data_IF_462271127828
#
_entry.id   IF_462271127828
#
_cell.length_a   1.000
_cell.length_b   1.000
_cell.length_c   1.000
_cell.angle_alpha   90.00
_cell.angle_beta   90.00
_cell.angle_gamma   90.00
#
_symmetry.space_group_name_H-M   'P 1'
#
loop_
_entity.id
_entity.type
_entity.pdbx_description
1 polymer ?
#
# COMPACT_ATOMS: atom_id res chain seq x y z
N UNK A 1 39.72 -56.22 -13.31
CA UNK A 1 40.11 -55.97 -14.38
C UNK A 1 40.92 -54.86 -13.78
N UNK A 2 42.26 -54.79 -13.44
CA UNK A 2 43.47 -54.03 -13.41
C UNK A 2 43.69 -53.33 -14.99
N UNK A 3 44.94 -52.08 -15.53
CA UNK A 3 46.19 -51.94 -14.43
C UNK A 3 46.05 -50.26 -14.04
N UNK A 4 47.07 -49.90 -13.41
CA UNK A 4 48.86 -50.02 -12.47
C UNK A 4 48.93 -48.82 -11.90
N UNK A 5 49.10 -48.38 -10.75
CA UNK A 5 51.13 -49.25 -9.93
C UNK A 5 52.07 -48.64 -10.66
N UNK A 6 53.19 -47.93 -10.34
CA UNK A 6 53.57 -47.59 -9.27
C UNK A 6 54.90 -46.94 -9.28
N UNK A 7 55.26 -46.39 -8.61
CA UNK A 7 56.48 -45.74 -8.21
C UNK A 7 57.20 -44.78 -8.66
N UNK A 8 58.33 -44.41 -7.58
CA UNK A 8 58.85 -43.57 -6.74
C UNK A 8 59.75 -42.66 -6.36
N UNK A 9 59.84 -42.28 -5.36
CA UNK A 9 60.89 -41.76 -4.35
C UNK A 9 62.07 -40.43 -5.12
N UNK A 10 62.37 -39.69 -3.76
CA UNK A 10 63.87 -39.36 -3.63
C UNK A 10 63.97 -38.39 -4.31
N UNK A 11 64.31 -37.02 -3.83
CA UNK A 11 65.63 -36.52 -3.02
C UNK A 11 65.63 -35.11 -3.12
N UNK A 12 65.63 -34.75 -1.82
CA UNK A 12 66.09 -33.38 -1.25
C UNK A 12 67.74 -32.93 -1.76
N UNK A 13 67.54 -31.61 -2.64
CA UNK A 13 68.82 -31.28 -2.72
C UNK A 13 69.06 -29.66 -1.53
N UNK A 14 69.29 -29.43 -0.86
CA UNK A 14 69.55 -27.81 -0.02
C UNK A 14 70.95 -27.81 -0.96
N UNK A 15 70.72 -26.30 -1.35
CA UNK A 15 72.05 -25.64 -1.90
C UNK A 15 71.51 -24.31 -1.78
N UNK A 16 72.35 -23.56 -0.87
CA UNK A 16 72.73 -22.75 -0.44
C UNK A 16 73.58 -21.51 -2.01
N UNK A 17 72.90 -20.58 -1.99
CA UNK A 17 73.75 -19.50 -2.72
C UNK A 17 73.07 -18.04 -2.55
N UNK A 18 74.24 -17.76 -2.64
CA UNK A 18 73.86 -16.08 -2.29
C UNK A 18 73.47 -15.09 -2.92
N UNK A 19 72.60 -14.23 -2.76
CA UNK A 19 72.17 -13.39 -3.54
C UNK A 19 72.89 -12.10 -3.68
N UNK A 20 73.54 -11.99 -4.72
CA UNK A 20 74.40 -10.92 -5.99
C UNK A 20 73.18 -9.55 -5.27
N UNK A 21 73.94 -8.69 -5.23
CA UNK A 21 73.07 -7.12 -5.22
C UNK A 21 73.00 -6.82 -6.61
N UNK A 22 72.08 -7.06 -6.97
CA UNK A 22 71.30 -6.00 -8.32
C UNK A 22 70.14 -4.81 -7.89
N UNK A 23 70.65 -3.62 -7.39
CA UNK A 23 70.07 -3.16 -7.46
C UNK A 23 69.61 -2.55 -9.08
N UNK A 24 67.97 -2.84 -9.15
CA UNK A 24 67.14 -2.92 -9.96
C UNK A 24 66.27 -1.91 -9.54
N UNK A 25 66.13 -0.42 -9.52
CA UNK A 25 65.45 0.30 -9.25
C UNK A 25 64.40 0.22 -10.08
N UNK A 26 63.22 -0.52 -9.80
CA UNK A 26 61.75 -0.67 -9.81
C UNK A 26 61.56 0.59 -9.18
N UNK A 27 61.15 1.78 -9.95
CA UNK A 27 60.07 2.65 -9.19
C UNK A 27 58.59 2.11 -9.71
N UNK A 28 58.28 1.21 -8.75
CA UNK A 28 57.03 0.88 -8.00
C UNK A 28 56.18 1.83 -7.45
N UNK A 29 55.06 3.27 -8.42
CA UNK A 29 54.48 3.84 -7.78
C UNK A 29 54.03 3.14 -6.12
N UNK A 30 53.61 3.73 -5.24
CA UNK A 30 52.91 2.70 -4.32
C UNK A 30 51.73 2.75 -4.63
N UNK A 31 51.04 1.71 -3.95
CA UNK A 31 49.92 1.46 -4.48
C UNK A 31 49.08 2.50 -4.00
N UNK A 32 48.53 3.03 -4.98
CA UNK A 32 47.04 3.96 -4.94
C UNK A 32 46.07 3.91 -3.96
N UNK A 33 46.60 4.08 -2.67
CA UNK A 33 45.54 4.45 -1.87
C UNK A 33 44.73 4.91 -2.45
N UNK A 34 43.73 4.21 -2.88
CA UNK A 34 42.10 4.34 -3.04
C UNK A 34 41.57 5.12 -2.09
N UNK A 35 41.61 6.16 -1.55
CA UNK A 35 41.18 6.78 -0.41
C UNK A 35 39.80 7.60 -0.30
N UNK A 36 39.19 6.72 -0.87
CA UNK A 36 37.58 6.22 -0.68
C UNK A 36 36.86 5.62 0.70
N UNK A 37 36.20 6.12 1.24
CA UNK A 37 35.63 5.34 2.58
C UNK A 37 35.43 3.82 2.05
N UNK A 38 35.67 3.01 2.58
CA UNK A 38 34.46 1.78 2.59
C UNK A 38 33.30 1.34 2.69
N UNK A 39 32.56 0.62 1.90
CA UNK A 39 31.06 0.85 1.79
C UNK A 39 30.46 0.31 3.06
N UNK A 40 30.81 -0.23 3.80
CA UNK A 40 30.91 -0.31 5.47
C UNK A 40 30.57 1.24 6.26
N UNK A 41 32.01 1.76 5.98
CA UNK A 41 32.31 3.07 6.53
C UNK A 41 31.09 3.58 5.73
N UNK A 42 30.58 4.06 4.51
CA UNK A 42 29.99 5.09 4.14
C UNK A 42 28.42 4.51 4.80
N UNK A 43 27.78 3.01 4.44
CA UNK A 43 26.54 2.71 5.55
C UNK A 43 26.20 3.76 6.82
N UNK A 44 27.93 3.64 7.66
CA UNK A 44 27.49 3.65 8.87
C UNK A 44 27.07 5.36 9.20
N UNK A 45 27.70 5.92 7.92
CA UNK A 45 27.78 7.48 8.05
C UNK A 45 25.83 7.92 7.32
N UNK A 46 25.44 6.77 6.52
CA UNK A 46 24.17 6.83 5.57
C UNK A 46 23.28 6.63 6.97
N UNK A 47 23.56 5.78 7.58
CA UNK A 47 22.52 5.39 8.65
C UNK A 47 21.94 6.10 10.04
N UNK A 48 23.55 6.74 10.25
CA UNK A 48 23.80 7.90 11.61
C UNK A 48 22.65 9.07 11.09
N UNK A 49 22.92 9.61 9.94
CA UNK A 49 22.01 10.44 8.92
C UNK A 49 20.48 10.58 9.32
N UNK A 50 20.38 9.20 8.80
CA UNK A 50 18.85 8.54 9.07
C UNK A 50 18.06 8.57 10.54
N UNK A 51 19.08 7.94 11.26
CA UNK A 51 18.93 8.10 12.48
C UNK A 51 18.27 9.52 13.01
N UNK A 52 19.27 10.11 13.02
CA UNK A 52 19.51 11.96 13.16
C UNK A 52 17.98 12.70 12.75
N UNK A 53 17.68 12.08 11.37
CA UNK A 53 16.30 12.31 10.86
C UNK A 53 15.25 11.88 11.67
N UNK A 54 15.15 10.65 11.61
CA UNK A 54 13.71 9.93 12.64
C UNK A 54 13.34 10.69 13.83
N UNK A 55 15.01 10.93 14.63
CA UNK A 55 14.64 11.42 15.71
C UNK A 55 14.23 12.94 16.24
N UNK A 56 14.52 13.66 14.86
CA UNK A 56 14.01 15.08 14.59
C UNK A 56 12.46 15.07 13.93
N UNK A 57 11.79 13.82 13.34
CA UNK A 57 10.83 14.49 12.66
C UNK A 57 10.12 13.81 14.51
N UNK A 58 10.11 12.58 15.06
CA UNK A 58 9.42 12.09 16.66
C UNK A 58 9.58 13.77 17.02
N UNK A 59 10.69 13.89 17.59
CA UNK A 59 10.61 15.07 18.69
C UNK A 59 10.24 16.51 18.45
N UNK A 60 9.94 16.30 17.17
CA UNK A 60 9.01 17.91 16.68
C UNK A 60 10.63 18.98 16.15
N UNK A 61 12.08 18.77 16.15
CA UNK A 61 12.98 19.52 16.41
C UNK A 61 13.57 19.67 15.02
N UNK A 62 12.63 20.55 14.07
CA UNK A 62 12.80 21.47 12.97
C UNK A 62 14.52 21.51 12.63
N UNK A 63 15.18 22.28 13.62
CA UNK A 63 16.53 22.69 13.51
C UNK A 63 17.05 21.40 13.51
N UNK A 64 17.29 20.26 13.97
CA UNK A 64 18.51 19.20 13.83
C UNK A 64 17.55 18.48 12.58
N UNK A 65 16.56 18.10 12.11
CA UNK A 65 15.84 17.80 10.89
C UNK A 65 16.51 18.91 10.02
N UNK A 66 16.81 19.66 9.81
CA UNK A 66 17.55 21.01 8.38
C UNK A 66 19.08 20.21 8.54
N UNK A 67 19.65 19.60 9.79
CA UNK A 67 21.01 19.87 9.85
C UNK A 67 21.35 18.32 9.02
N UNK A 68 20.09 17.43 9.04
CA UNK A 68 20.47 16.12 8.25
C UNK A 68 20.55 16.00 6.47
N UNK A 69 20.43 17.20 5.89
CA UNK A 69 19.68 17.64 4.77
C UNK A 69 21.36 18.50 4.07
N UNK A 70 21.47 17.97 2.81
CA UNK A 70 22.00 19.55 2.10
C UNK A 70 21.31 19.92 2.06
N UNK A 71 22.38 22.02 1.72
CA UNK A 71 21.75 23.27 1.50
C UNK A 71 22.12 23.87 0.26
N UNK A 72 22.52 22.81 -0.49
CA UNK A 72 22.75 23.82 -1.83
C UNK A 72 21.67 23.49 -2.55
N UNK A 73 20.58 23.11 -2.60
CA UNK A 73 19.20 23.04 -3.26
C UNK A 73 18.50 23.31 -2.56
N UNK A 74 17.48 24.96 -2.87
CA UNK A 74 16.35 25.66 -2.30
C UNK A 74 15.24 24.69 -2.35
N UNK A 75 14.89 23.97 -3.70
CA UNK A 75 13.78 23.72 -3.72
C UNK A 75 13.67 22.42 -3.12
N UNK A 76 14.62 21.61 -3.41
CA UNK A 76 15.08 20.05 -2.33
C UNK A 76 14.74 20.74 -0.87
N UNK A 77 15.02 21.26 -0.02
CA UNK A 77 15.12 22.09 1.07
C UNK A 77 13.34 22.40 1.19
N UNK A 78 12.36 23.02 0.60
CA UNK A 78 11.40 23.73 0.41
C UNK A 78 10.43 22.05 0.33
N UNK A 79 10.74 21.50 -0.83
CA UNK A 79 10.06 20.21 -0.32
C UNK A 79 10.55 19.12 1.07
N UNK A 80 11.49 19.05 1.53
CA UNK A 80 11.61 18.47 3.14
C UNK A 80 11.24 19.50 3.93
N UNK A 81 10.92 20.48 3.87
CA UNK A 81 10.04 21.44 5.02
C UNK A 81 8.74 20.98 5.07
N UNK A 82 8.36 20.91 3.54
CA UNK A 82 6.77 20.04 3.66
C UNK A 82 6.66 19.03 4.13
N UNK A 83 7.43 18.09 3.54
CA UNK A 83 7.48 16.97 4.06
C UNK A 83 7.60 16.51 6.08
N UNK A 84 8.30 17.59 7.03
CA UNK A 84 8.14 17.56 7.76
C UNK A 84 7.41 18.02 8.25
N UNK A 85 6.00 19.51 7.53
CA UNK A 85 4.94 20.05 8.18
C UNK A 85 4.38 18.45 8.27
N UNK A 86 3.97 18.00 7.00
CA UNK A 86 3.31 16.70 7.02
C UNK A 86 3.69 15.69 7.92
N UNK A 87 4.38 15.22 8.19
CA UNK A 87 4.63 14.32 9.19
C UNK A 87 4.57 14.79 10.33
N UNK A 88 4.59 16.08 10.85
CA UNK A 88 4.07 16.80 12.42
C UNK A 88 2.91 16.89 12.64
N UNK A 89 1.90 16.47 11.91
CA UNK A 89 0.65 16.57 11.79
C UNK A 89 0.29 14.80 12.08
N UNK A 90 0.59 14.23 11.73
CA UNK A 90 0.31 12.50 12.04
C UNK A 90 0.22 12.24 12.97
N UNK A 91 -0.51 11.09 13.53
CA UNK A 91 -0.13 10.77 14.71
C UNK A 91 0.94 9.23 14.64
N UNK A 92 2.15 10.08 14.59
CA UNK A 92 3.07 8.73 14.46
C UNK A 92 3.44 8.21 15.73
N UNK A 93 3.44 6.48 15.54
CA UNK A 93 3.59 6.09 16.88
C UNK A 93 4.74 5.22 16.83
N UNK A 94 5.18 5.10 15.45
CA UNK A 94 6.51 4.87 15.03
C UNK A 94 6.74 5.26 13.79
N UNK A 95 8.21 5.77 13.48
CA UNK A 95 9.24 6.33 12.44
C UNK A 95 10.52 6.00 12.46
N UNK A 96 10.93 5.37 11.67
CA UNK A 96 12.43 4.40 11.49
C UNK A 96 12.52 4.89 9.85
N UNK A 97 13.88 5.34 9.84
CA UNK A 97 14.75 4.67 8.33
C UNK A 97 15.89 3.94 9.05
N UNK A 98 16.06 3.08 8.04
CA UNK A 98 17.32 2.42 7.72
C UNK A 98 17.79 2.07 6.54
N UNK A 99 19.10 2.23 6.15
CA UNK A 99 19.79 1.95 4.61
C UNK A 99 19.88 0.33 4.56
N UNK A 100 19.49 0.20 3.67
CA UNK A 100 19.85 -0.97 2.90
C UNK A 100 21.64 -1.25 2.28
N UNK A 101 22.63 -1.78 2.82
CA UNK A 101 24.09 -1.44 3.00
C UNK A 101 24.27 -1.92 1.33
N UNK A 102 23.59 -3.04 0.73
CA UNK A 102 23.90 -3.59 -0.01
C UNK A 102 23.65 -2.82 -1.60
N UNK A 103 22.73 -1.76 -1.42
CA UNK A 103 22.58 -1.00 -2.59
C UNK A 103 23.09 0.54 -2.72
N UNK A 104 23.79 0.68 -1.58
CA UNK A 104 24.78 1.63 -1.58
C UNK A 104 25.72 1.67 -3.53
N UNK A 105 25.94 3.03 -4.08
CA UNK A 105 26.52 2.64 -4.94
C UNK A 105 26.98 4.42 -5.50
N UNK A 106 27.55 4.34 -5.86
CA UNK A 106 28.30 5.91 -6.17
C UNK A 106 27.43 6.26 -7.30
N UNK A 107 26.83 7.61 -6.60
CA UNK A 107 26.55 8.72 -7.68
C UNK A 107 27.51 9.40 -8.57
N UNK A 108 27.14 8.57 -10.30
CA UNK A 108 27.99 9.20 -11.45
C UNK A 108 27.92 10.87 -11.46
N UNK A 109 28.92 11.34 -11.94
CA UNK A 109 28.66 13.31 -12.01
C UNK A 109 28.67 12.85 -13.83
N UNK A 110 27.21 13.16 -14.18
CA UNK A 110 27.06 13.55 -15.75
C UNK A 110 27.87 14.96 -16.64
N UNK A 111 28.52 14.97 -15.61
CA UNK A 111 29.66 15.98 -16.46
C UNK A 111 31.03 15.13 -16.60
N UNK A 112 31.71 14.35 -16.25
CA UNK A 112 32.96 13.59 -16.15
C UNK A 112 32.71 12.20 -16.45
N UNK A 113 32.60 11.53 -17.47
CA UNK A 113 32.91 10.17 -17.48
C UNK A 113 33.73 9.67 -16.95
N UNK A 114 35.23 10.40 -17.00
CA UNK A 114 36.05 9.62 -16.57
C UNK A 114 36.25 9.75 -15.14
N UNK A 115 35.44 10.39 -14.74
CA UNK A 115 35.66 10.64 -12.88
C UNK A 115 34.14 10.17 -12.23
N UNK A 116 33.71 8.66 -12.38
CA UNK A 116 32.45 8.35 -12.19
C UNK A 116 32.24 8.57 -10.61
N UNK A 117 33.32 8.86 -9.91
CA UNK A 117 33.28 9.30 -8.72
C UNK A 117 33.19 10.65 -7.92
N UNK A 118 33.40 11.38 -8.81
CA UNK A 118 33.64 13.16 -9.22
C UNK A 118 32.72 13.92 -7.81
N UNK A 119 31.68 13.41 -7.50
CA UNK A 119 30.68 14.13 -6.44
C UNK A 119 30.63 13.62 -5.03
N UNK A 120 31.62 12.35 -4.79
CA UNK A 120 31.46 11.74 -3.38
C UNK A 120 30.02 11.21 -2.92
N UNK A 121 29.10 12.06 -4.07
CA UNK A 121 27.96 11.37 -3.34
C UNK A 121 27.71 9.54 -3.38
N UNK A 122 26.13 9.19 -3.17
CA UNK A 122 26.14 7.96 -3.14
C UNK A 122 24.62 8.01 -2.89
N UNK A 123 23.47 6.79 -4.04
CA UNK A 123 22.43 6.70 -4.26
C UNK A 123 22.63 5.26 -3.12
N UNK A 124 21.40 5.39 -2.17
CA UNK A 124 21.21 4.20 -1.62
C UNK A 124 19.68 3.84 -1.34
N UNK A 125 19.20 2.93 -1.85
CA UNK A 125 18.00 2.36 -1.03
C UNK A 125 17.81 2.49 1.20
N UNK A 126 16.65 2.85 1.22
CA UNK A 126 15.80 3.22 2.61
C UNK A 126 14.57 2.84 2.67
N UNK A 127 14.73 1.94 3.78
CA UNK A 127 13.39 1.80 4.34
C UNK A 127 13.04 2.64 5.29
N UNK A 128 11.84 2.98 5.06
CA UNK A 128 10.74 4.01 5.77
C UNK A 128 9.86 3.14 6.86
N UNK A 129 10.15 3.35 7.81
CA UNK A 129 8.77 2.44 8.54
C UNK A 129 7.99 3.43 9.42
N UNK A 130 6.68 3.76 8.79
CA UNK A 130 5.86 4.03 9.73
C UNK A 130 4.41 3.46 10.18
N UNK A 131 4.20 4.24 11.72
CA UNK A 131 3.34 3.28 12.07
C UNK A 131 2.16 4.42 12.67
N UNK A 132 0.64 4.74 12.17
CA UNK A 132 -0.07 5.90 12.45
C UNK A 132 -0.74 4.53 13.85
N UNK A 133 -0.37 5.43 15.15
CA UNK A 133 -1.04 5.45 15.87
C UNK A 133 -2.44 5.03 16.14
N UNK A 134 -3.51 4.18 16.47
CA UNK A 134 -4.79 4.02 16.48
C UNK A 134 -5.26 3.63 14.90
N UNK A 135 -4.29 3.04 14.08
CA UNK A 135 -5.12 3.03 13.09
C UNK A 135 -4.27 1.61 12.42
N UNK A 136 -3.56 2.13 11.85
CA UNK A 136 -2.07 0.75 11.72
C UNK A 136 -2.38 -0.19 13.15
N UNK A 137 -2.53 -1.99 12.44
CA UNK A 137 -2.65 -3.02 13.53
C UNK A 137 -0.96 -3.47 13.68
N UNK A 138 -0.21 -2.64 12.56
CA UNK A 138 1.29 -3.00 12.61
C UNK A 138 2.07 -1.82 11.58
N UNK A 139 3.53 -1.75 11.99
CA UNK A 139 4.05 -0.79 11.54
C UNK A 139 4.28 -1.09 9.55
N UNK A 140 4.32 0.08 8.88
CA UNK A 140 4.32 -0.53 7.46
C UNK A 140 5.23 0.18 6.57
N UNK A 141 5.97 -0.54 6.31
CA UNK A 141 7.45 -0.44 5.11
C UNK A 141 7.61 -0.53 4.06
N UNK A 142 7.66 1.15 3.72
CA UNK A 142 8.35 1.14 2.36
C UNK A 142 10.00 1.70 1.55
N UNK A 143 10.14 1.69 0.60
CA UNK A 143 11.03 1.53 0.32
C UNK A 143 11.41 2.79 -0.57
N UNK A 144 12.52 4.02 -0.56
CA UNK A 144 12.76 5.03 -1.49
C UNK A 144 14.11 4.56 -1.69
N UNK A 145 14.59 5.68 -3.03
CA UNK A 145 16.03 5.85 -3.25
C UNK A 145 16.64 6.99 -2.87
N UNK A 146 16.91 7.58 -1.86
CA UNK A 146 17.76 8.66 -1.36
C UNK A 146 19.15 8.88 -2.03
N UNK A 147 19.67 10.07 -2.29
CA UNK A 147 20.76 10.68 -2.98
C UNK A 147 21.33 11.31 -1.54
N UNK A 148 23.00 10.69 -1.07
CA UNK A 148 23.69 11.27 -0.16
C UNK A 148 24.97 12.26 -0.30
N UNK A 149 25.09 13.25 -0.20
CA UNK A 149 26.23 13.83 0.02
C UNK A 149 27.56 14.34 0.98
N UNK A 150 28.66 14.32 0.95
CA UNK A 150 29.22 14.12 1.66
C UNK A 150 29.41 15.63 2.33
N UNK A 151 29.48 16.00 3.64
CA UNK A 151 29.57 17.62 4.31
C UNK A 151 31.32 18.21 3.69
N UNK A 152 31.15 19.18 3.50
CA UNK A 152 32.87 19.61 3.27
C UNK A 152 33.95 19.49 3.85
N UNK A 153 33.53 19.03 5.49
CA UNK A 153 35.03 18.21 6.00
C UNK A 153 35.00 16.61 5.87
N UNK A 154 34.08 16.10 5.19
CA UNK A 154 33.85 14.89 4.93
C UNK A 154 33.59 13.51 5.96
N UNK A 155 33.28 14.45 7.33
CA UNK A 155 33.11 13.93 8.48
C UNK A 155 31.14 13.22 8.49
N UNK A 156 30.32 13.38 7.38
CA UNK A 156 29.04 12.85 7.49
C UNK A 156 28.65 13.05 6.01
N UNK A 157 27.81 12.46 6.11
CA UNK A 157 26.93 12.33 4.50
C UNK A 157 25.33 12.83 5.27
N UNK A 158 24.91 13.57 4.40
CA UNK A 158 23.67 13.91 4.35
C UNK A 158 22.80 13.61 2.95
N UNK A 159 21.16 14.05 3.55
CA UNK A 159 20.44 13.75 2.38
C UNK A 159 20.50 15.03 0.96
N UNK A 160 21.04 14.70 0.07
CA UNK A 160 20.84 15.71 -0.92
C UNK A 160 19.60 15.23 -2.07
N UNK A 161 18.80 14.13 -2.02
CA UNK A 161 17.66 14.34 -2.69
C UNK A 161 16.79 13.00 -1.94
N UNK A 162 15.46 12.93 -1.94
CA UNK A 162 14.46 11.73 -1.68
C UNK A 162 13.86 11.01 -2.72
N UNK A 163 14.03 11.52 -3.89
CA UNK A 163 13.54 11.49 -5.54
C UNK A 163 14.63 10.74 -5.86
N UNK A 164 14.53 9.72 -7.22
CA UNK A 164 14.51 9.26 -7.77
C UNK A 164 13.47 8.30 -8.95
N UNK A 165 13.43 9.24 -9.90
CA UNK A 165 12.03 9.27 -10.91
C UNK A 165 12.55 8.04 -11.91
N UNK A 166 13.49 7.11 -11.97
CA UNK A 166 13.83 5.86 -12.67
C UNK A 166 13.34 4.85 -11.98
N UNK A 167 13.83 5.03 -10.54
CA UNK A 167 13.61 3.97 -9.79
C UNK A 167 12.33 3.72 -9.27
N UNK A 168 11.82 4.87 -8.97
CA UNK A 168 10.20 5.33 -8.28
C UNK A 168 9.58 4.45 -9.50
N UNK A 169 9.74 4.77 -10.97
CA UNK A 169 8.66 3.94 -12.11
C UNK A 169 9.28 2.09 -12.32
N UNK A 170 10.27 1.90 -11.68
CA UNK A 170 10.71 1.01 -11.55
C UNK A 170 10.11 -0.45 -10.34
N UNK A 171 9.66 0.76 -9.49
CA UNK A 171 9.23 0.50 -8.00
C UNK A 171 8.34 1.09 -7.50
N UNK A 172 7.27 0.80 -8.19
CA UNK A 172 5.48 1.42 -7.94
C UNK A 172 5.04 0.98 -6.28
N UNK A 173 4.23 1.52 -5.75
CA UNK A 173 3.72 1.01 -4.65
C UNK A 173 4.48 1.45 -3.36
N UNK A 174 4.99 2.62 -3.30
CA UNK A 174 6.19 2.42 -2.23
C UNK A 174 5.72 4.21 -1.73
N UNK A 175 4.94 5.11 -2.62
CA UNK A 175 4.51 6.68 -2.43
C UNK A 175 3.68 6.60 -1.47
N UNK A 176 3.62 7.03 -0.63
CA UNK A 176 2.68 8.02 0.40
C UNK A 176 2.03 9.04 0.33
N UNK A 177 0.97 9.52 0.93
CA UNK A 177 0.31 10.73 0.76
C UNK A 177 0.97 11.77 1.16
N UNK A 178 1.82 11.71 1.95
CA UNK A 178 2.16 12.56 2.74
C UNK A 178 3.68 13.04 1.80
N UNK A 179 4.33 12.04 1.26
CA UNK A 179 5.45 12.56 0.20
C UNK A 179 5.04 13.31 -1.02
N UNK A 180 3.82 13.72 -1.28
CA UNK A 180 3.31 13.91 -2.49
C UNK A 180 3.53 15.34 -2.76
N UNK A 181 2.86 16.15 -2.17
CA UNK A 181 2.73 17.21 -1.26
C UNK A 181 2.15 17.54 -0.20
N UNK A 182 2.21 18.68 0.60
CA UNK A 182 1.26 19.39 1.28
C UNK A 182 -0.10 18.39 1.69
N UNK A 183 -0.19 18.42 3.24
CA UNK A 183 -1.12 17.35 3.39
C UNK A 183 -2.43 18.44 4.26
N UNK A 184 -3.82 18.02 4.83
CA UNK A 184 -4.14 18.70 5.87
C UNK A 184 -4.26 17.36 6.52
N UNK A 185 -4.29 17.40 7.95
CA UNK A 185 -4.82 16.35 8.89
C UNK A 185 -5.81 16.71 9.26
N UNK A 186 -7.07 15.73 9.80
CA UNK A 186 -8.23 16.15 10.44
C UNK A 186 -8.90 14.54 11.39
N UNK A 187 -8.46 14.78 12.15
CA UNK A 187 -9.69 13.46 13.26
C UNK A 187 -10.80 14.32 13.65
N UNK A 188 -11.56 12.66 14.07
CA UNK A 188 -12.99 12.74 14.25
C UNK A 188 -13.66 11.20 14.92
N UNK A 189 -13.97 11.24 15.54
CA UNK A 189 -14.75 9.99 16.31
C UNK A 189 -14.22 8.92 15.99
N UNK A 190 -12.67 8.92 15.75
CA UNK A 190 -12.15 7.59 15.43
C UNK A 190 -11.73 7.32 13.85
N UNK A 191 -12.07 8.74 13.03
CA UNK A 191 -11.46 8.74 11.72
C UNK A 191 -10.33 9.67 11.80
N UNK A 192 -8.86 8.82 11.06
CA UNK A 192 -8.47 10.07 10.19
C UNK A 192 -8.00 10.71 9.01
N UNK A 193 -8.73 11.57 8.25
CA UNK A 193 -9.11 12.46 7.41
C UNK A 193 -7.40 12.61 6.74
N UNK A 194 -7.18 12.91 5.38
CA UNK A 194 -5.81 13.05 5.27
C UNK A 194 -6.51 13.41 3.62
N UNK A 195 -6.46 15.18 3.56
CA UNK A 195 -6.70 15.95 2.24
C UNK A 195 -5.70 16.94 1.74
N UNK A 196 -5.83 17.86 0.51
CA UNK A 196 -4.94 18.41 0.33
C UNK A 196 -5.61 20.15 -0.08
N UNK A 197 -5.05 20.94 -0.10
CA UNK A 197 -5.86 22.17 -0.09
C UNK A 197 -6.99 22.37 -1.00
N UNK A 198 -7.12 21.45 -1.72
CA UNK A 198 -8.33 21.30 -2.94
C UNK A 198 -9.47 20.67 -2.32
N UNK A 199 -9.30 19.73 -1.29
CA UNK A 199 -10.23 18.70 -0.56
C UNK A 199 -10.59 18.94 0.68
N UNK A 200 -9.83 19.94 1.42
CA UNK A 200 -9.89 20.25 2.86
C UNK A 200 -11.32 21.12 2.85
N UNK A 201 -12.09 21.13 2.00
CA UNK A 201 -13.52 22.47 2.15
C UNK A 201 -13.97 21.01 3.08
N UNK A 202 -14.36 19.99 1.99
CA UNK A 202 -14.99 18.82 2.43
C UNK A 202 -14.85 18.38 3.25
N UNK A 203 -13.44 18.27 4.37
CA UNK A 203 -13.03 17.08 5.20
C UNK A 203 -14.35 16.82 6.44
N UNK A 204 -14.78 17.84 6.65
CA UNK A 204 -16.24 17.76 8.24
C UNK A 204 -16.88 17.01 7.31
N UNK A 205 -17.47 17.14 6.42
CA UNK A 205 -18.51 16.25 5.53
C UNK A 205 -17.85 14.67 5.59
N UNK A 206 -16.79 14.77 4.87
CA UNK A 206 -16.29 12.79 4.58
C UNK A 206 -16.05 12.59 6.00
N UNK A 207 -15.47 13.32 6.89
CA UNK A 207 -15.26 12.73 8.20
C UNK A 207 -17.00 12.47 8.73
N UNK A 208 -17.84 13.11 8.73
CA UNK A 208 -19.04 12.87 9.25
C UNK A 208 -19.51 11.69 8.54
N UNK A 209 -19.88 11.19 7.17
CA UNK A 209 -20.26 10.24 6.58
C UNK A 209 -18.90 9.15 6.79
N UNK A 210 -17.99 8.80 7.46
CA UNK A 210 -17.34 7.96 7.49
C UNK A 210 -17.85 7.71 8.95
N UNK A 211 -17.58 8.12 10.19
CA UNK A 211 -18.15 8.27 11.16
C UNK A 211 -19.39 7.38 11.45
N UNK A 212 -20.29 7.94 10.49
CA UNK A 212 -21.49 7.47 10.26
C UNK A 212 -21.80 5.74 9.95
N UNK A 213 -21.02 6.08 8.32
CA UNK A 213 -21.11 4.67 7.95
C UNK A 213 -20.61 3.33 8.51
N UNK A 214 -19.71 4.01 9.52
CA UNK A 214 -18.92 3.14 10.57
C UNK A 214 -20.18 2.18 11.38
N UNK A 215 -20.80 2.28 11.55
CA UNK A 215 -21.90 2.77 12.71
C UNK A 215 -22.60 1.70 12.15
N UNK A 216 -23.21 2.47 10.95
CA UNK A 216 -24.22 1.87 9.94
C UNK A 216 -23.76 0.42 9.25
N UNK A 217 -22.82 -0.08 8.81
CA UNK A 217 -22.12 -1.25 8.51
C UNK A 217 -21.80 -2.18 9.68
N UNK A 218 -21.77 -1.91 10.26
CA UNK A 218 -21.85 -2.43 11.84
C UNK A 218 -23.01 -3.45 12.16
N UNK A 219 -23.79 -2.23 12.12
CA UNK A 219 -25.68 -2.76 12.56
C UNK A 219 -26.09 -3.48 11.61
N UNK A 220 -25.35 -3.56 10.40
CA UNK A 220 -25.94 -4.58 9.13
C UNK A 220 -25.33 -6.05 9.39
N UNK A 221 -23.72 -5.88 9.52
CA UNK A 221 -22.88 -7.20 9.05
C UNK A 221 -23.25 -7.82 10.63
N UNK A 222 -23.55 -6.99 11.82
CA UNK A 222 -23.32 -7.71 13.42
C UNK A 222 -22.05 -7.40 13.93
N UNK A 223 -21.74 -8.05 15.30
CA UNK A 223 -20.56 -7.88 15.94
C UNK A 223 -19.50 -8.45 15.24
N UNK A 224 -20.18 -9.92 15.07
CA UNK A 224 -19.26 -11.23 14.47
C UNK A 224 -18.70 -10.76 13.31
N UNK A 225 -19.13 -10.11 11.97
CA UNK A 225 -18.79 -10.13 10.71
C UNK A 225 -17.09 -9.56 10.60
N UNK A 226 -16.45 -8.30 11.43
CA UNK A 226 -15.08 -8.10 11.55
C UNK A 226 -13.98 -9.61 11.51
N UNK A 227 -13.40 -9.73 10.37
CA UNK A 227 -12.36 -10.99 10.34
C UNK A 227 -11.65 -10.90 11.14
N UNK A 228 -11.20 -12.05 12.23
CA UNK A 228 -9.84 -12.39 13.36
C UNK A 228 -8.51 -12.14 12.47
N UNK A 229 -8.79 -12.12 11.27
CA UNK A 229 -7.19 -12.30 10.67
C UNK A 229 -6.17 -11.69 10.68
N UNK A 230 -5.81 -10.41 11.82
CA UNK A 230 -4.98 -9.85 12.07
C UNK A 230 -4.84 -9.28 13.56
N UNK A 231 -5.42 -10.04 14.37
CA UNK A 231 -4.73 -9.53 15.86
C UNK A 231 -5.09 -8.16 16.50
N UNK A 232 -6.33 -7.52 15.80
CA UNK A 232 -7.16 -6.11 16.49
C UNK A 232 -8.20 -6.95 16.61
N UNK A 233 -9.00 -7.08 17.98
CA UNK A 233 -10.45 -7.45 18.23
C UNK A 233 -11.14 -6.36 17.78
N UNK A 234 -11.91 -6.37 16.97
CA UNK A 234 -13.15 -4.81 17.10
C UNK A 234 -13.29 -4.11 18.77
N UNK A 235 -12.95 -4.52 19.59
CA UNK A 235 -12.64 -4.64 20.93
C UNK A 235 -11.30 -3.42 21.07
N UNK A 236 -10.57 -2.99 19.96
CA UNK A 236 -9.41 -2.54 20.01
C UNK A 236 -9.59 -0.90 19.70
N UNK A 237 -10.34 -0.57 18.98
CA UNK A 237 -11.01 0.79 18.73
C UNK A 237 -10.36 1.28 17.59
N UNK A 238 -9.24 0.18 16.54
CA UNK A 238 -8.68 1.05 15.59
C UNK A 238 -9.77 1.47 14.28
N UNK A 239 -9.23 2.62 14.32
CA UNK A 239 -9.70 3.97 13.41
C UNK A 239 -9.28 3.88 12.29
N UNK A 240 -10.32 4.56 11.28
CA UNK A 240 -10.18 4.31 9.87
C UNK A 240 -9.79 5.77 9.48
N UNK A 241 -8.53 4.98 8.35
CA UNK A 241 -8.11 6.28 7.50
C UNK A 241 -8.78 6.94 6.38
N UNK A 242 -9.19 7.51 5.76
CA UNK A 242 -9.92 7.71 4.55
C UNK A 242 -8.54 9.12 3.77
N UNK A 243 -8.49 8.91 2.38
CA UNK A 243 -7.59 9.63 1.93
C UNK A 243 -8.63 10.43 0.70
N UNK A 244 -8.73 11.68 0.84
CA UNK A 244 -9.33 12.14 -0.28
C UNK A 244 -7.98 13.52 -0.99
N UNK A 245 -7.81 13.01 -2.16
CA UNK A 245 -6.28 13.84 -2.65
C UNK A 245 -6.40 13.46 -4.04
N UNK A 246 -5.81 15.04 -4.57
CA UNK A 246 -5.87 15.28 -5.92
C UNK A 246 -4.79 14.42 -6.71
N UNK A 247 -3.76 13.96 -6.30
CA UNK A 247 -2.61 13.24 -6.96
C UNK A 247 -3.16 11.75 -6.33
N UNK A 248 -3.24 11.00 -7.12
CA UNK A 248 -3.83 9.60 -6.92
C UNK A 248 -1.89 8.65 -6.86
N UNK A 249 -1.12 9.61 -7.37
CA UNK A 249 0.26 8.67 -7.36
C UNK A 249 0.73 7.31 -6.09
N UNK A 250 0.16 7.40 -5.24
CA UNK A 250 0.05 6.58 -4.10
C UNK A 250 -0.88 5.36 -4.28
N UNK A 251 -1.55 5.26 -5.22
CA UNK A 251 -2.39 4.27 -5.78
C UNK A 251 -1.50 3.50 -6.95
N UNK A 252 -0.55 4.24 -7.47
CA UNK A 252 0.10 3.45 -7.99
C UNK A 252 0.54 1.74 -7.27
N UNK A 253 0.51 1.07 -8.22
CA UNK A 253 1.14 -0.32 -7.95
C UNK A 253 0.48 -1.31 -7.32
N UNK A 254 -0.85 -0.57 -6.33
CA UNK A 254 -1.44 -0.55 -5.24
C UNK A 254 -2.76 -1.93 -5.77
N UNK A 255 -2.83 -2.17 -7.43
CA UNK A 255 -4.10 -2.16 -8.08
C UNK A 255 -4.37 -3.65 -7.72
N UNK A 256 -3.53 -4.70 -7.41
CA UNK A 256 -3.82 -6.13 -7.32
C UNK A 256 -4.59 -5.75 -5.40
N UNK A 257 -4.27 -5.16 -4.78
CA UNK A 257 -4.40 -4.92 -2.97
C UNK A 257 -5.09 -3.75 -3.01
N UNK A 258 -6.24 -3.26 -4.25
CA UNK A 258 -7.57 -2.68 -3.59
C UNK A 258 -8.44 -3.49 -3.92
N UNK A 259 -9.56 -3.52 -3.72
CA UNK A 259 -10.72 -3.69 -4.03
C UNK A 259 -11.88 -2.60 -5.12
N UNK A 260 -12.12 -3.02 -6.52
CA UNK A 260 -12.41 -2.61 -7.33
C UNK A 260 -11.60 -1.93 -8.12
N UNK A 261 -11.75 -1.83 -9.70
CA UNK A 261 -11.13 -0.70 -10.38
C UNK A 261 -10.63 0.77 -10.22
N UNK A 262 -9.12 0.63 -9.82
CA UNK A 262 -8.74 1.77 -9.19
C UNK A 262 -8.79 3.17 -10.30
N UNK A 263 -8.83 2.72 -11.67
CA UNK A 263 -9.03 3.84 -12.74
C UNK A 263 -10.17 4.46 -13.27
N UNK A 264 -11.26 3.50 -12.56
CA UNK A 264 -12.58 3.87 -12.71
C UNK A 264 -13.44 4.29 -11.22
N UNK A 265 -12.91 3.88 -10.35
CA UNK A 265 -13.99 3.86 -9.21
C UNK A 265 -13.64 5.43 -8.42
N UNK A 266 -15.19 5.64 -8.12
CA UNK A 266 -15.22 6.85 -7.35
C UNK A 266 -15.05 6.68 -5.86
N UNK A 267 -14.36 5.63 -5.16
CA UNK A 267 -13.98 5.39 -3.73
C UNK A 267 -13.18 3.93 -4.15
N UNK A 268 -12.37 3.58 -3.50
CA UNK A 268 -11.08 2.00 -2.96
C UNK A 268 -11.19 2.24 -1.60
N UNK A 269 -11.34 0.69 -1.36
CA UNK A 269 -10.85 0.00 -0.02
C UNK A 269 -9.72 -0.14 -0.55
N UNK A 270 -8.03 0.21 0.09
CA UNK A 270 -6.99 0.02 0.25
C UNK A 270 -6.37 -1.53 0.97
N UNK A 271 -5.77 -2.15 0.65
CA UNK A 271 -5.23 -3.07 1.54
C UNK A 271 -3.41 -2.91 2.23
N UNK A 272 -3.25 -2.47 3.12
CA UNK A 272 -1.86 -1.89 3.06
C UNK A 272 -1.09 -3.05 3.75
N UNK A 273 -0.83 -3.46 3.45
CA UNK A 273 0.93 -4.72 3.80
C UNK A 273 1.60 -4.39 4.75
N UNK A 274 1.85 -4.73 5.33
CA UNK A 274 3.07 -4.59 6.32
C UNK A 274 4.58 -4.21 5.73
N UNK A 275 4.89 -4.86 4.46
CA UNK A 275 5.85 -4.75 3.57
C UNK A 275 5.49 -5.10 2.25
N UNK A 276 5.66 -3.92 1.80
CA UNK A 276 4.96 -3.64 -0.25
C UNK A 276 5.49 -4.57 -1.09
N UNK A 277 7.21 -5.12 -0.38
CA UNK A 277 8.15 -6.58 -1.27
C UNK A 277 8.07 -7.55 -0.62
N UNK A 278 7.06 -7.72 0.25
CA UNK A 278 6.98 -9.23 0.70
C UNK A 278 5.13 -9.48 0.26
N UNK A 279 5.26 -10.65 -0.62
CA UNK A 279 3.64 -10.92 -0.91
C UNK A 279 3.05 -11.75 0.17
N UNK A 280 3.62 -12.16 1.43
CA UNK A 280 3.21 -13.11 2.60
C UNK A 280 3.12 -12.01 3.41
N UNK A 281 3.68 -10.25 3.43
CA UNK A 281 3.55 -9.75 4.61
C UNK A 281 2.26 -9.45 4.95
N UNK A 282 2.04 -9.92 6.73
CA UNK A 282 0.71 -9.67 6.86
C UNK A 282 0.37 -8.12 6.90
N UNK A 283 -1.15 -8.06 6.59
CA UNK A 283 -1.56 -6.51 6.30
C UNK A 283 -1.94 -5.71 7.73
N UNK A 284 -1.06 -4.82 7.57
CA UNK A 284 -1.03 -3.84 8.66
C UNK A 284 -1.98 -2.45 8.66
N UNK A 285 -2.91 -2.49 7.90
CA UNK A 285 -4.19 -2.29 7.47
C UNK A 285 -5.01 -1.62 6.43
N UNK A 286 -6.43 -0.98 6.52
CA UNK A 286 -7.02 -0.82 5.50
C UNK A 286 -7.77 0.95 5.78
N UNK A 287 -7.13 1.48 4.50
CA UNK A 287 -7.47 2.34 4.40
C UNK A 287 -8.97 2.59 3.14
N UNK A 288 -9.29 3.67 3.13
CA UNK A 288 -9.99 4.52 2.11
C UNK A 288 -9.57 5.49 1.34
N UNK A 289 -9.66 5.09 -0.08
CA UNK A 289 -9.56 6.53 -0.68
C UNK A 289 -11.18 7.03 -1.35
N UNK A 290 -11.35 8.32 -1.53
CA UNK A 290 -12.48 8.77 -2.24
C UNK A 290 -11.97 9.47 -3.28
N UNK A 291 -12.28 9.45 -4.67
CA UNK A 291 -11.83 10.42 -5.92
C UNK A 291 -12.31 11.92 -5.56
N UNK A 292 -11.73 12.93 -5.53
CA UNK A 292 -12.00 14.32 -5.28
C UNK A 292 -13.62 14.39 -6.03
N UNK A 293 -13.60 13.59 -7.29
CA UNK A 293 -14.86 14.14 -8.06
C UNK A 293 -16.14 13.47 -7.00
N UNK A 294 -16.08 12.67 -6.27
CA UNK A 294 -17.06 12.38 -5.67
C UNK A 294 -17.77 13.21 -4.56
N UNK A 295 -16.80 14.31 -4.00
CA UNK A 295 -16.82 15.00 -3.03
C UNK A 295 -17.90 15.94 -3.67
N UNK A 296 -18.40 16.07 -5.24
CA UNK A 296 -19.34 17.13 -5.26
C UNK A 296 -20.43 16.83 -5.50
N UNK A 297 -20.57 15.47 -5.44
CA UNK A 297 -22.09 14.62 -5.28
C UNK A 297 -22.76 15.04 -3.70
N UNK A 298 -24.01 15.22 -4.15
CA UNK A 298 -24.80 15.16 -2.73
C UNK A 298 -24.71 14.01 -2.05
N UNK A 299 -24.85 14.45 -0.29
CA UNK A 299 -24.95 13.24 0.83
C UNK A 299 -24.83 12.01 0.62
N UNK A 300 -26.37 11.33 0.31
CA UNK A 300 -26.35 10.38 -0.07
C UNK A 300 -26.02 9.97 -0.67
N UNK A 301 -25.09 10.13 -1.92
CA UNK A 301 -24.46 9.13 -3.04
C UNK A 301 -23.19 9.22 -2.20
N UNK A 302 -22.67 10.06 -1.83
CA UNK A 302 -21.52 10.35 -0.33
C UNK A 302 -21.28 8.90 0.42
N UNK A 303 -22.11 8.88 0.99
CA UNK A 303 -22.45 8.04 2.01
C UNK A 303 -22.81 6.60 1.41
N UNK A 304 -23.84 6.45 0.57
CA UNK A 304 -23.50 5.08 -0.23
C UNK A 304 -22.16 4.52 -0.25
N UNK A 305 -21.41 5.17 -1.08
CA UNK A 305 -20.49 5.12 -1.49
C UNK A 305 -19.01 4.81 -0.13
N UNK A 306 -19.21 5.51 0.69
CA UNK A 306 -18.62 5.47 1.77
C UNK A 306 -19.15 4.21 2.52
N UNK A 307 -19.82 4.01 2.76
CA UNK A 307 -20.77 2.53 3.46
C UNK A 307 -20.02 1.47 2.67
N UNK A 308 -20.01 1.53 1.27
CA UNK A 308 -19.58 0.31 0.46
C UNK A 308 -18.19 0.25 0.50
N UNK A 309 -17.33 1.43 0.59
CA UNK A 309 -16.06 1.13 0.83
C UNK A 309 -15.70 0.07 2.26
N UNK A 310 -16.43 1.05 3.18
CA UNK A 310 -16.52 0.77 5.29
C UNK A 310 -16.89 -0.78 4.99
N UNK A 311 -17.38 -1.34 4.11
CA UNK A 311 -17.78 -2.64 4.28
C UNK A 311 -16.48 -3.95 3.72
N UNK A 312 -15.93 -3.28 2.63
CA UNK A 312 -14.77 -4.25 2.03
C UNK A 312 -13.79 -3.73 3.85
N UNK A 313 -13.54 -2.94 4.30
CA UNK A 313 -12.62 -2.60 5.39
C UNK A 313 -13.45 -3.07 6.87
N UNK A 314 -14.45 -3.65 6.75
CA UNK A 314 -15.16 -4.26 7.72
C UNK A 314 -14.69 -5.88 7.52
N UNK A 315 -15.31 -6.00 6.63
CA UNK A 315 -14.55 -8.12 6.26
C UNK A 315 -13.44 -8.36 6.04
N UNK A 316 -12.22 -7.52 5.56
CA UNK A 316 -11.03 -7.38 5.96
C UNK A 316 -10.63 -8.99 5.56
N UNK A 317 -9.54 -9.46 6.16
CA UNK A 317 -9.33 -11.07 5.74
C UNK A 317 -10.64 -12.22 5.03
N UNK A 318 -11.40 -11.86 5.45
CA UNK A 318 -13.01 -12.74 4.99
C UNK A 318 -13.30 -12.19 3.53
N UNK A 319 -12.98 -10.99 3.62
CA UNK A 319 -13.18 -10.80 1.71
C UNK A 319 -12.35 -11.07 0.91
N UNK A 320 -11.04 -11.33 1.06
CA UNK A 320 -9.87 -11.97 0.41
C UNK A 320 -10.33 -13.04 0.02
N UNK A 321 -10.01 -12.71 -1.57
CA UNK A 321 -10.09 -14.36 -2.31
C UNK A 321 -11.15 -14.75 -2.27
N UNK A 322 -12.49 -14.10 -1.80
CA UNK A 322 -13.79 -13.96 -2.22
C UNK A 322 -14.34 -13.75 -3.67
N UNK A 323 -15.06 -14.28 -4.54
CA UNK A 323 -15.81 -14.44 -5.64
C UNK A 323 -16.02 -12.84 -5.55
N UNK A 324 -16.18 -12.11 -6.91
CA UNK A 324 -16.36 -11.00 -6.61
C UNK A 324 -17.07 -10.68 -7.23
N UNK A 325 -18.95 -11.35 -7.38
CA UNK A 325 -19.92 -10.91 -7.35
C UNK A 325 -20.68 -11.00 -5.57
N UNK A 326 -19.61 -11.69 -5.08
CA UNK A 326 -20.10 -11.84 -3.50
C UNK A 326 -19.68 -10.72 -2.48
N UNK A 327 -18.16 -10.22 -2.76
CA UNK A 327 -17.77 -9.25 -2.11
C UNK A 327 -18.47 -7.72 -2.65
N UNK A 328 -18.39 -7.54 -3.76
CA UNK A 328 -19.54 -6.29 -4.55
C UNK A 328 -20.20 -6.08 -4.34
N UNK A 329 -21.51 -7.70 -4.35
CA UNK A 329 -22.42 -7.48 -3.88
C UNK A 329 -23.03 -7.63 -2.45
N UNK A 330 -22.32 -7.77 -1.42
CA UNK A 330 -21.99 -7.39 0.08
C UNK A 330 -21.85 -6.36 0.16
N UNK A 331 -21.19 -5.76 -0.61
CA UNK A 331 -20.77 -3.68 -0.40
C UNK A 331 -21.96 -3.16 -0.84
N UNK A 332 -22.08 -3.56 -1.91
CA UNK A 332 -23.52 -3.31 -1.93
C UNK A 332 -24.89 -3.08 -1.50
N UNK A 333 -25.32 -4.02 -0.86
CA UNK A 333 -26.86 -4.64 -0.63
C UNK A 333 -26.61 -3.78 0.95
N UNK A 334 -24.96 -3.81 1.80
CA UNK A 334 -25.13 -3.21 3.02
C UNK A 334 -25.14 -1.21 2.36
N UNK A 335 -24.40 -1.26 1.75
CA UNK A 335 -24.60 0.40 1.08
C UNK A 335 -25.97 1.12 1.23
N UNK A 336 -26.59 0.23 0.74
CA UNK A 336 -28.10 0.81 0.70
C UNK A 336 -29.20 0.54 1.55
N UNK A 337 -28.36 -0.24 3.23
CA UNK A 337 -29.80 -0.58 4.21
C UNK A 337 -30.21 0.88 5.15
N UNK A 338 -28.94 1.64 4.76
CA UNK A 338 -29.59 2.81 5.76
C UNK A 338 -30.39 3.57 5.12
N UNK A 339 -30.12 3.36 4.08
CA UNK A 339 -31.28 4.18 2.88
C UNK A 339 -33.07 3.71 3.22
N UNK A 340 -33.38 4.48 3.32
CA UNK A 340 -35.14 3.81 2.58
C UNK A 340 -35.40 3.44 1.57
N UNK A 341 -36.24 1.95 1.34
CA UNK A 341 -36.65 1.47 0.42
C UNK A 341 -36.82 2.13 -0.94
N UNK A 342 -37.91 3.10 -0.54
CA UNK A 342 -38.59 3.66 -1.56
C UNK A 342 -37.69 4.71 -2.21
N UNK A 343 -36.24 5.03 -1.56
CA UNK A 343 -34.88 6.17 -2.21
C UNK A 343 -34.21 4.90 -2.85
N UNK A 344 -33.87 3.62 -2.85
CA UNK A 344 -33.36 2.42 -3.38
C UNK A 344 -33.56 2.57 -4.65
N UNK A 345 -32.68 3.14 -5.95
CA UNK A 345 -32.73 2.56 -6.88
C UNK A 345 -32.07 2.12 -7.99
N UNK A 346 -32.29 1.31 -8.79
CA UNK A 346 -31.05 1.30 -9.82
C UNK A 346 -31.19 1.69 -11.48
N UNK A 347 -30.42 2.03 -12.17
CA UNK A 347 -30.45 2.55 -13.19
C UNK A 347 -31.27 1.52 -14.48
N UNK A 348 -31.65 1.96 -15.67
CA UNK A 348 -32.09 1.24 -16.53
C UNK A 348 -30.96 0.36 -17.26
N UNK A 349 -29.82 0.51 -17.55
CA UNK A 349 -28.76 -0.39 -17.98
C UNK A 349 -28.47 -1.66 -16.58
N UNK A 350 -28.52 -1.55 -15.24
CA UNK A 350 -29.01 -2.77 -14.42
C UNK A 350 -30.40 -3.61 -14.98
N UNK A 351 -30.89 -3.08 -15.36
CA UNK A 351 -32.50 -3.92 -15.61
C UNK A 351 -31.89 -4.43 -16.93
N UNK A 352 -31.22 -3.81 -18.03
CA UNK A 352 -31.38 -4.42 -19.24
C UNK A 352 -30.10 -5.87 -19.01
N UNK A 353 -28.75 -5.37 -18.33
CA UNK A 353 -27.85 -6.53 -18.22
C UNK A 353 -28.53 -8.21 -17.16
N UNK A 354 -29.53 -7.30 -16.17
CA UNK A 354 -30.01 -8.20 -15.69
C UNK A 354 -30.99 -9.33 -16.50
N UNK A 355 -31.91 -8.96 -17.31
CA UNK A 355 -32.28 -9.34 -18.45
C UNK A 355 -31.53 -10.53 -19.12
N UNK A 356 -30.04 -10.33 -19.43
CA UNK A 356 -29.29 -11.37 -19.89
C UNK A 356 -28.41 -12.21 -18.84
N UNK A 357 -28.74 -11.69 -18.08
CA UNK A 357 -27.88 -12.19 -16.51
C UNK A 357 -28.15 -14.06 -16.90
N UNK A 358 -27.11 -15.10 -17.00
CA UNK A 358 -27.40 -16.54 -16.80
C UNK A 358 -26.21 -16.92 -15.60
N UNK A 359 -25.63 -16.61 -15.63
CA UNK A 359 -24.88 -16.98 -14.29
C UNK A 359 -24.38 -15.90 -13.58
N UNK A 360 -23.44 -16.21 -12.33
CA UNK A 360 -23.11 -15.20 -11.33
C UNK A 360 -22.09 -14.35 -12.12
N UNK A 361 -21.38 -13.22 -12.13
CA UNK A 361 -20.75 -12.33 -12.45
C UNK A 361 -19.07 -12.56 -12.49
N UNK A 362 -18.21 -12.62 -13.31
CA UNK A 362 -16.93 -12.76 -12.76
C UNK A 362 -16.26 -11.90 -13.02
N UNK A 363 -14.62 -11.70 -13.43
CA UNK A 363 -13.82 -10.68 -13.33
C UNK A 363 -14.02 -9.96 -14.45
N UNK A 364 -14.54 -10.53 -15.80
CA UNK A 364 -14.58 -10.36 -17.08
C UNK A 364 -15.82 -9.82 -17.23
N UNK A 365 -17.26 -9.70 -16.32
CA UNK A 365 -17.94 -8.79 -16.16
C UNK A 365 -17.59 -7.52 -15.95
N UNK A 366 -16.73 -7.57 -14.62
CA UNK A 366 -16.30 -5.93 -13.75
C UNK A 366 -15.74 -5.54 -14.35
N UNK A 367 -14.54 -5.96 -15.18
CA UNK A 367 -14.06 -5.11 -16.22
C UNK A 367 -14.86 -4.88 -17.75
N UNK A 368 -16.14 -5.32 -17.44
CA UNK A 368 -16.59 -4.95 -18.88
C UNK A 368 -17.63 -3.35 -19.14
N UNK A 369 -17.29 -3.07 -20.34
CA UNK A 369 -18.53 -1.60 -20.12
C UNK A 369 -19.92 -1.96 -19.56
N UNK A 370 -20.49 -3.18 -18.93
CA UNK A 370 -21.69 -3.04 -18.79
C UNK A 370 -21.53 -3.09 -16.79
N UNK A 371 -20.36 -3.38 -16.62
CA UNK A 371 -20.39 -3.03 -14.60
C UNK A 371 -20.90 -2.36 -13.97
N UNK A 372 -21.27 -1.50 -14.25
CA UNK A 372 -22.37 -0.73 -13.32
C UNK A 372 -23.72 -1.74 -13.30
N UNK A 373 -24.11 -2.97 -14.32
CA UNK A 373 -24.95 -3.60 -13.87
C UNK A 373 -25.04 -4.83 -13.51
N UNK A 374 -23.96 -5.08 -13.75
CA UNK A 374 -23.02 -6.18 -13.01
C UNK A 374 -23.12 -5.79 -11.44
N UNK A 375 -22.97 -5.07 -10.87
CA UNK A 375 -22.95 -4.32 -9.46
C UNK A 375 -24.13 -4.63 -8.96
N UNK A 376 -24.97 -4.34 -9.63
CA UNK A 376 -26.60 -3.68 -9.66
C UNK A 376 -26.87 -5.67 -9.37
N UNK A 377 -27.10 -6.26 -10.55
CA UNK A 377 -27.02 -7.61 -10.51
C UNK A 377 -26.55 -8.47 -8.82
N UNK A 378 -25.19 -8.49 -8.58
CA UNK A 378 -25.18 -8.69 -7.65
C UNK A 378 -25.37 -8.61 -6.31
N UNK A 379 -25.83 -6.84 -6.00
CA UNK A 379 -26.45 -6.77 -5.09
C UNK A 379 -27.72 -7.24 -4.67
N UNK A 380 -28.68 -7.45 -6.16
CA UNK A 380 -30.11 -7.83 -5.86
C UNK A 380 -29.69 -9.89 -5.53
N UNK A 381 -28.49 -10.12 -5.83
CA UNK A 381 -28.47 -11.81 -5.40
C UNK A 381 -28.20 -11.42 -4.10
N UNK A 382 -27.53 -10.97 -3.62
CA UNK A 382 -27.15 -10.46 -2.06
C UNK A 382 -28.35 -10.10 -1.40
N UNK A 383 -29.15 -9.13 -2.09
CA UNK A 383 -30.64 -9.28 -1.13
C UNK A 383 -31.80 -10.46 -1.68
N UNK A 384 -31.52 -11.50 -2.15
CA UNK A 384 -31.97 -12.34 -2.31
C UNK A 384 -31.60 -13.05 -1.48
N UNK A 385 -30.59 -13.43 -1.30
CA UNK A 385 -29.97 -14.51 0.03
C UNK A 385 -30.25 -13.64 1.60
N UNK A 386 -29.75 -12.86 1.65
CA UNK A 386 -30.35 -11.67 3.10
C UNK A 386 -31.63 -12.07 3.32
N UNK A 387 -32.44 -11.48 2.19
CA UNK A 387 -34.36 -11.77 2.68
C UNK A 387 -34.83 -13.25 2.47
N UNK A 388 -33.72 -14.11 1.55
CA UNK A 388 -34.81 -15.69 2.25
C UNK A 388 -33.93 -16.80 2.88
N UNK A 389 -32.85 -15.99 3.24
CA UNK A 389 -31.44 -17.02 4.26
C UNK A 389 -31.21 -15.75 5.51
N UNK A 390 -31.46 -15.47 5.65
CA UNK A 390 -30.57 -14.11 6.66
C UNK A 390 -29.33 -13.70 5.63
N UNK A 391 -29.15 -12.53 6.51
CA UNK A 391 -28.03 -11.63 6.39
C UNK A 391 -26.77 -12.61 6.46
N UNK A 392 -26.58 -13.60 7.83
CA UNK A 392 -25.45 -14.69 8.07
C UNK A 392 -25.16 -15.03 6.89
N UNK A 393 -25.76 -15.99 5.94
CA UNK A 393 -25.66 -16.57 5.23
C UNK A 393 -24.61 -16.18 4.36
N UNK A 394 -24.58 -14.85 3.88
CA UNK A 394 -23.61 -13.70 3.34
C UNK A 394 -22.39 -14.20 3.48
N UNK A 395 -22.28 -14.07 4.61
CA UNK A 395 -21.06 -14.37 6.15
C UNK A 395 -20.49 -15.99 5.63
N UNK A 396 -21.48 -16.56 6.10
CA UNK A 396 -20.92 -18.46 5.58
C UNK A 396 -20.80 -18.52 4.28
N UNK A 397 -20.96 -17.49 2.86
CA UNK A 397 -20.54 -18.00 1.69
C UNK A 397 -19.28 -17.09 1.13
N UNK A 398 -19.13 -15.99 2.13
CA UNK A 398 -17.75 -15.50 2.17
C UNK A 398 -16.64 -16.36 2.49
N UNK A 399 -16.83 -17.02 4.18
CA UNK A 399 -15.94 -17.97 4.85
C UNK A 399 -15.64 -19.06 4.06
N UNK A 400 -16.66 -19.64 3.48
CA UNK A 400 -16.35 -21.07 2.13
C UNK A 400 -15.44 -20.91 1.05
N UNK A 401 -15.87 -20.07 0.46
CA UNK A 401 -15.05 -19.59 -0.18
C UNK A 401 -13.43 -18.64 -0.10
N UNK A 402 -13.66 -18.04 0.85
CA UNK A 402 -12.37 -17.52 1.50
C UNK A 402 -10.98 -19.39 1.52
N UNK A 403 -11.69 -20.27 2.35
CA UNK A 403 -11.10 -20.93 2.01
C UNK A 403 -10.88 -22.21 1.45
N UNK A 404 -11.13 -21.78 -0.18
CA UNK A 404 -10.90 -22.23 -1.36
C UNK A 404 -12.01 -22.77 -2.13
N UNK A 405 -12.83 -23.75 -1.20
CA UNK A 405 -14.11 -24.22 -1.30
C UNK A 405 -14.66 -23.20 -2.95
N UNK A 406 -14.50 -23.86 -4.07
CA UNK A 406 -15.47 -23.33 -5.27
C UNK A 406 -16.79 -22.81 -5.17
N UNK A 407 -17.13 -21.54 -6.33
CA UNK A 407 -18.38 -21.09 -5.85
C UNK A 407 -19.44 -21.79 -6.00
N UNK A 408 -19.65 -22.60 -6.54
CA UNK A 408 -20.60 -23.76 -6.41
C UNK A 408 -20.97 -24.44 -5.58
N UNK A 409 -19.61 -25.22 -4.77
CA UNK A 409 -19.73 -25.98 -4.21
C UNK A 409 -20.31 -25.29 -2.71
N UNK A 410 -19.51 -24.51 -2.39
CA UNK A 410 -20.17 -23.02 -1.38
C UNK A 410 -22.12 -22.92 -1.68
N UNK A 411 -22.32 -22.59 -2.75
CA UNK A 411 -23.73 -22.09 -2.53
C UNK A 411 -24.41 -23.41 -2.35
N UNK A 412 -24.04 -24.50 -2.87
CA UNK A 412 -25.26 -26.20 -2.82
C UNK A 412 -25.18 -26.14 -0.94
N UNK A 413 -23.99 -25.82 -0.75
CA UNK A 413 -23.95 -26.08 0.96
C UNK A 413 -24.08 -25.64 1.40
N UNK A 414 -24.49 -23.94 1.37
CA UNK A 414 -25.10 -23.01 2.10
C UNK A 414 -26.36 -22.92 1.94
N UNK A 415 -27.12 -22.57 0.40
CA UNK A 415 -28.18 -22.26 0.26
C UNK A 415 -28.89 -23.82 -0.65
N UNK A 416 -28.42 -24.67 -0.67
CA UNK A 416 -28.92 -25.50 -1.75
C UNK A 416 -29.20 -25.61 -3.15
N UNK A 417 -28.36 -24.23 -4.16
CA UNK A 417 -28.81 -23.62 -5.29
C UNK A 417 -27.26 -23.68 -5.38
N UNK A 418 -27.65 -23.79 -7.21
CA UNK A 418 -26.51 -23.96 -7.93
C UNK A 418 -26.31 -22.35 -8.23
N UNK A 419 -25.06 -21.84 -8.45
CA UNK A 419 -25.49 -20.29 -9.21
C UNK A 419 -25.96 -19.75 -10.64
N UNK A 420 -26.35 -20.93 -11.29
CA UNK A 420 -27.23 -20.15 -12.08
C UNK A 420 -29.02 -20.27 -11.57
N UNK A 421 -29.20 -20.74 -10.78
CA UNK A 421 -30.72 -20.62 -9.55
C UNK A 421 -30.15 -19.41 -9.22
N UNK A 422 -29.15 -19.07 -8.40
CA UNK A 422 -29.40 -18.24 -7.57
C UNK A 422 -29.13 -16.85 -8.16
N UNK A 423 -28.51 -16.80 -9.19
CA UNK A 423 -28.31 -15.41 -10.22
C UNK A 423 -30.58 -15.09 -10.84
N UNK A 424 -30.35 -15.99 -11.50
CA UNK A 424 -32.12 -16.16 -11.56
C UNK A 424 -33.10 -15.49 -10.57
N UNK A 425 -32.87 -15.51 -9.32
CA UNK A 425 -33.85 -15.44 -7.91
C UNK A 425 -33.66 -13.95 -7.97
N UNK A 426 -32.15 -13.66 -8.26
CA UNK A 426 -31.50 -12.13 -7.78
C UNK A 426 -32.32 -11.18 -8.50
N UNK A 427 -32.34 -11.96 -10.06
CA UNK A 427 -32.74 -10.66 -11.13
C UNK A 427 -34.50 -10.81 -11.35
N UNK A 428 -35.01 -11.86 -10.88
CA UNK A 428 -35.91 -11.71 -10.67
C UNK A 428 -36.89 -11.01 -9.84
N UNK A 429 -36.30 -11.11 -8.34
CA UNK A 429 -36.57 -10.16 -7.35
C UNK A 429 -36.14 -8.74 -7.53
N UNK A 430 -35.15 -8.44 -8.53
CA UNK A 430 -34.86 -7.20 -8.88
C UNK A 430 -35.84 -6.92 -9.88
N UNK A 431 -36.25 -7.55 -10.60
CA UNK A 431 -37.52 -7.36 -11.69
C UNK A 431 -38.54 -6.86 -11.22
N UNK A 432 -39.39 -7.49 -10.52
CA UNK A 432 -40.14 -7.70 -9.28
C UNK A 432 -40.26 -6.19 -8.65
N UNK A 433 -39.13 -5.68 -8.26
CA UNK A 433 -38.97 -4.42 -7.94
C UNK A 433 -39.22 -3.49 -8.61
N UNK A 434 -38.52 -3.33 -9.63
CA UNK A 434 -38.55 -2.41 -10.65
C UNK A 434 -39.01 -2.44 -12.18
N UNK A 435 -39.56 -3.44 -12.40
CA UNK A 435 -39.15 -3.92 -13.68
C UNK A 435 -41.14 -3.69 -14.23
N UNK A 436 -41.76 -2.06 -13.72
CA UNK A 436 -42.50 -1.70 -14.61
C UNK A 436 -42.48 -0.73 -15.53
#
# INVERSE_FOLDING_TARGET
>A
MPPRRLLSTLAAIAALGAPALLAGCSHDPPPVEQSGPRTADVAALVQRTLSARAASLREGDRARFRRTLARTDRAFLAEQQVYYDNLATLPLGELAFEVLPETIVPAADPGDPDNPDGSGDYWAEVLTTVRLQGYDAAAVRTRDRFRFTPTPDGRRLVVASTTDADWEQANPGNAQPWDLGPIEVLERAGVLGIFDDSTRRDAGRVLDAVAAGRSEVRDVLGPGAAGDAAGNSAADGAGVVVYALTDPTFLHGLADQTVGDADRADGLSIVVPSDARDPDAPVAAYRIFLNPRVLAQPDGVLGRLVRHELTHVALRGRGLGAPLWLSEGIAEYVSVQAVDRSRRGVNDDALRVAASAVDLPGAAEFAGPDATGWYAVSWWVCEYVAGNHGEQALLMLLDRTATGTGTDAALREVLGLSSRELVQRGVALLQATYGA
#
